data_IF_197328146455
#
_entry.id   IF_197328146455
#
_cell.length_a   1.000
_cell.length_b   1.000
_cell.length_c   1.000
_cell.angle_alpha   90.00
_cell.angle_beta   90.00
_cell.angle_gamma   90.00
#
_symmetry.space_group_name_H-M   'P 1'
#
loop_
_entity.id
_entity.type
_entity.pdbx_description
1 polymer ?
#
# COMPACT_ATOMS: atom_id res chain seq x y z
N UNK A 1 38.33 43.68 -77.45
CA UNK A 1 37.91 42.01 -77.26
C UNK A 1 36.57 41.91 -76.65
N UNK A 2 35.49 41.75 -77.41
CA UNK A 2 33.88 41.56 -76.99
C UNK A 2 33.80 40.27 -76.51
N UNK A 3 33.02 39.88 -75.50
CA UNK A 3 32.43 38.37 -75.50
C UNK A 3 31.78 38.99 -73.80
N UNK A 4 30.58 38.02 -73.32
CA UNK A 4 29.37 38.28 -73.89
C UNK A 4 28.33 38.36 -72.61
N UNK A 5 27.19 39.17 -72.37
CA UNK A 5 26.25 38.92 -71.77
C UNK A 5 24.86 38.24 -72.70
N UNK A 6 23.63 38.02 -71.92
CA UNK A 6 23.29 37.44 -70.50
C UNK A 6 22.29 36.33 -70.61
N UNK A 7 22.00 35.57 -69.30
CA UNK A 7 20.50 35.14 -69.08
C UNK A 7 20.10 35.46 -67.78
N UNK A 8 19.03 36.01 -67.75
CA UNK A 8 17.82 36.66 -66.08
C UNK A 8 17.22 35.12 -65.68
N UNK A 9 16.88 35.10 -64.37
CA UNK A 9 15.70 35.18 -63.74
C UNK A 9 15.74 34.63 -62.48
N UNK A 10 14.41 34.85 -61.90
CA UNK A 10 14.93 34.98 -60.62
C UNK A 10 14.20 34.28 -59.06
N UNK A 11 14.95 34.13 -58.54
CA UNK A 11 14.43 33.69 -56.90
C UNK A 11 14.98 33.69 -55.69
N UNK A 12 14.53 34.36 -55.18
CA UNK A 12 15.27 34.66 -53.42
C UNK A 12 15.95 35.69 -53.09
N UNK A 13 14.63 37.04 -53.75
CA UNK A 13 14.66 38.40 -52.36
C UNK A 13 14.06 37.41 -51.41
N UNK A 14 14.15 38.28 -49.77
CA UNK A 14 13.57 37.81 -48.86
C UNK A 14 14.19 36.57 -48.01
N UNK A 15 15.54 36.57 -47.22
CA UNK A 15 15.81 35.86 -45.83
C UNK A 15 16.56 36.77 -45.38
N UNK A 16 16.19 38.18 -45.48
CA UNK A 16 17.12 38.90 -44.01
C UNK A 16 16.00 38.56 -42.54
N UNK A 17 16.81 38.55 -41.42
CA UNK A 17 15.90 38.90 -40.07
C UNK A 17 15.01 37.79 -39.77
N UNK A 18 15.54 36.65 -39.03
CA UNK A 18 14.62 36.94 -38.07
C UNK A 18 15.63 35.04 -36.87
N UNK A 19 17.12 35.96 -36.61
CA UNK A 19 17.55 35.23 -35.82
C UNK A 19 17.10 35.84 -34.06
N UNK A 20 16.44 34.53 -33.14
CA UNK A 20 16.62 34.68 -31.81
C UNK A 20 15.17 34.81 -31.48
N UNK A 21 14.32 34.74 -32.50
CA UNK A 21 12.69 35.11 -31.42
C UNK A 21 12.34 33.21 -30.53
N UNK A 22 12.42 32.94 -29.74
CA UNK A 22 11.86 32.19 -29.02
C UNK A 22 11.41 30.80 -29.72
N UNK A 23 12.21 29.78 -29.71
CA UNK A 23 11.98 28.42 -29.51
C UNK A 23 11.33 28.49 -28.38
N UNK A 24 10.17 28.18 -28.12
CA UNK A 24 9.08 28.05 -26.90
C UNK A 24 9.76 26.46 -26.93
N UNK A 25 10.78 25.78 -26.15
CA UNK A 25 11.67 24.60 -26.10
C UNK A 25 10.32 23.90 -25.65
N UNK A 26 10.04 22.75 -25.78
CA UNK A 26 9.37 21.56 -25.28
C UNK A 26 9.68 21.39 -23.35
N UNK A 27 9.42 21.95 -22.30
CA UNK A 27 9.55 21.27 -21.47
C UNK A 27 10.43 20.05 -21.00
N UNK A 28 10.42 19.38 -21.81
CA UNK A 28 10.96 18.11 -21.96
C UNK A 28 11.94 17.99 -22.59
N UNK A 29 12.09 18.52 -24.29
CA UNK A 29 13.13 18.83 -24.78
C UNK A 29 14.74 19.57 -23.34
N UNK A 30 14.14 20.63 -23.10
CA UNK A 30 15.05 21.93 -22.27
C UNK A 30 15.49 20.66 -21.34
N UNK A 31 14.73 19.59 -20.70
CA UNK A 31 15.16 19.04 -19.26
C UNK A 31 15.69 18.01 -19.86
N UNK A 32 15.92 17.31 -21.28
CA UNK A 32 16.78 16.47 -22.08
C UNK A 32 18.28 16.96 -21.82
N UNK A 33 18.04 18.23 -22.89
CA UNK A 33 19.35 19.21 -22.52
C UNK A 33 20.05 20.06 -21.23
N UNK A 34 18.96 20.05 -20.51
CA UNK A 34 19.87 20.28 -18.93
C UNK A 34 20.41 19.43 -17.83
N UNK A 35 20.10 18.13 -18.32
CA UNK A 35 20.71 16.86 -17.85
C UNK A 35 21.86 16.63 -18.50
N UNK A 36 22.04 16.98 -20.12
CA UNK A 36 23.36 16.78 -20.27
C UNK A 36 23.92 17.82 -20.46
N UNK A 37 24.02 18.92 -20.04
CA UNK A 37 24.91 19.88 -19.70
C UNK A 37 24.88 20.81 -18.73
N UNK A 38 25.21 20.47 -17.25
CA UNK A 38 24.39 21.40 -16.32
C UNK A 38 24.78 22.66 -16.23
N UNK A 39 26.18 22.46 -16.10
CA UNK A 39 26.74 23.94 -16.44
C UNK A 39 26.35 25.13 -17.38
N UNK A 40 26.38 24.72 -18.70
CA UNK A 40 25.74 25.44 -19.70
C UNK A 40 24.27 26.12 -19.71
N UNK A 41 23.09 25.48 -18.62
CA UNK A 41 22.29 25.88 -18.73
C UNK A 41 21.84 26.27 -17.18
N UNK A 42 23.02 27.27 -16.12
CA UNK A 42 22.36 27.67 -15.33
C UNK A 42 21.29 28.77 -15.10
N UNK A 43 21.71 29.90 -16.14
CA UNK A 43 20.90 30.77 -16.43
C UNK A 43 19.65 31.14 -17.12
N UNK A 44 19.30 29.47 -17.60
CA UNK A 44 17.89 29.27 -17.65
C UNK A 44 17.04 28.83 -16.60
N UNK A 45 17.84 27.79 -15.70
CA UNK A 45 17.65 27.59 -14.15
C UNK A 45 16.83 28.52 -13.92
N UNK A 46 17.78 29.73 -13.46
CA UNK A 46 17.77 30.53 -12.88
C UNK A 46 16.14 31.25 -13.01
N UNK A 47 16.64 31.22 -14.48
CA UNK A 47 14.71 32.26 -14.85
C UNK A 47 13.43 30.59 -14.59
N UNK A 48 13.66 29.93 -15.39
CA UNK A 48 12.64 28.95 -14.46
C UNK A 48 12.40 29.21 -12.81
N UNK A 49 13.42 29.11 -11.75
CA UNK A 49 13.05 29.00 -10.81
C UNK A 49 12.48 30.46 -10.27
N UNK A 50 12.81 31.56 -10.81
CA UNK A 50 12.12 33.02 -10.87
C UNK A 50 10.82 33.18 -11.46
N UNK A 51 10.67 32.04 -12.35
CA UNK A 51 8.84 32.22 -13.15
C UNK A 51 8.64 31.14 -11.72
N UNK A 52 8.64 30.02 -11.06
CA UNK A 52 8.35 29.06 -10.69
C UNK A 52 7.95 30.24 -9.06
N UNK A 53 8.38 30.61 -8.12
CA UNK A 53 8.42 31.62 -7.38
C UNK A 53 7.52 32.75 -7.67
N UNK A 54 7.93 33.46 -8.84
CA UNK A 54 6.40 34.58 -9.36
C UNK A 54 4.94 33.74 -9.37
N UNK A 55 4.51 32.66 -9.72
CA UNK A 55 3.45 31.36 -10.32
C UNK A 55 3.28 31.46 -9.02
N UNK A 56 4.01 30.81 -7.76
CA UNK A 56 3.73 30.79 -6.37
C UNK A 56 3.13 31.56 -5.62
N UNK A 57 3.69 32.73 -5.77
CA UNK A 57 3.23 34.33 -5.12
C UNK A 57 1.96 34.72 -6.12
N UNK A 58 2.15 34.74 -7.28
CA UNK A 58 0.16 34.78 -8.09
C UNK A 58 -0.57 34.13 -7.83
N UNK A 59 -0.37 32.74 -7.65
CA UNK A 59 -1.36 31.44 -7.22
C UNK A 59 -1.43 31.75 -6.23
N UNK A 60 -0.52 32.44 -4.93
CA UNK A 60 -1.41 32.12 -3.58
C UNK A 60 -1.90 33.90 -3.39
N UNK A 61 -1.67 35.11 -3.80
CA UNK A 61 -2.31 36.16 -4.07
C UNK A 61 -4.03 35.89 -4.85
N UNK A 62 -3.80 35.49 -5.53
CA UNK A 62 -5.05 34.89 -6.62
C UNK A 62 -5.83 33.79 -5.47
N UNK A 63 -5.86 32.76 -4.84
CA UNK A 63 -6.12 32.22 -3.45
C UNK A 63 -6.75 33.27 -2.73
N UNK A 64 -5.95 33.71 -2.41
CA UNK A 64 -6.88 34.97 -1.13
C UNK A 64 -7.93 35.97 -1.68
N UNK A 65 -7.48 36.49 -2.56
CA UNK A 65 -8.69 37.17 -3.36
C UNK A 65 -9.63 36.94 -4.17
N UNK A 66 -10.08 35.44 -4.18
CA UNK A 66 -10.92 34.61 -4.83
C UNK A 66 -11.74 33.92 -4.08
N UNK A 67 -11.73 34.43 -3.14
CA UNK A 67 -12.93 33.55 -1.69
C UNK A 67 -13.84 34.25 -2.16
N UNK A 68 -14.00 35.16 -2.98
CA UNK A 68 -15.73 36.18 -3.60
C UNK A 68 -15.97 35.63 -5.17
N UNK A 69 -15.62 34.46 -5.68
CA UNK A 69 -16.62 34.45 -7.26
C UNK A 69 -15.52 33.37 -7.77
N UNK A 70 -16.48 32.63 -8.44
CA UNK A 70 -16.59 31.09 -9.16
C UNK A 70 -15.83 31.71 -10.87
N UNK A 71 -15.03 31.51 -11.21
CA UNK A 71 -15.35 31.34 -12.74
C UNK A 71 -13.47 31.38 -13.50
N UNK A 72 -13.03 29.78 -13.90
CA UNK A 72 -12.35 29.75 -15.23
C UNK A 72 -11.06 30.47 -14.70
N UNK A 73 -10.64 31.31 -14.61
CA UNK A 73 -9.11 31.74 -14.97
C UNK A 73 -7.59 30.72 -14.00
N UNK A 74 -8.19 30.41 -12.53
CA UNK A 74 -7.16 29.41 -12.35
C UNK A 74 -6.59 28.42 -12.30
N UNK A 75 -7.15 27.76 -13.71
CA UNK A 75 -6.96 26.59 -13.93
C UNK A 75 -5.65 26.30 -14.79
N UNK A 76 -5.35 27.06 -15.92
CA UNK A 76 -4.17 27.42 -16.48
C UNK A 76 -3.08 27.76 -15.69
N UNK A 77 -2.66 28.75 -14.63
CA UNK A 77 -2.03 29.09 -13.66
C UNK A 77 -1.40 28.18 -13.12
N UNK A 78 -2.53 27.23 -12.67
CA UNK A 78 -2.41 25.80 -11.80
C UNK A 78 -1.66 25.28 -12.56
N UNK A 79 -1.83 24.84 -13.80
CA UNK A 79 -1.16 23.36 -14.30
C UNK A 79 0.32 23.94 -14.81
N UNK A 80 0.22 24.97 -14.93
CA UNK A 80 1.60 25.47 -15.75
C UNK A 80 2.57 25.62 -14.08
N UNK A 81 2.12 25.77 -13.06
CA UNK A 81 3.11 25.58 -12.05
C UNK A 81 3.10 24.13 -11.42
N UNK A 82 2.34 23.11 -11.59
CA UNK A 82 2.16 22.15 -11.75
C UNK A 82 3.29 21.08 -12.15
N UNK A 83 3.75 21.65 -13.98
CA UNK A 83 4.42 21.30 -14.66
C UNK A 83 5.63 21.62 -14.34
N UNK A 84 5.69 23.19 -13.58
CA UNK A 84 7.01 23.68 -13.53
C UNK A 84 7.75 23.29 -12.35
N UNK A 85 6.55 22.87 -11.48
CA UNK A 85 7.28 22.47 -10.12
C UNK A 85 7.73 20.15 -10.36
N UNK A 86 7.26 20.26 -11.63
CA UNK A 86 7.36 18.37 -11.78
C UNK A 86 9.12 18.21 -12.86
N UNK A 87 8.96 19.48 -14.09
CA UNK A 87 9.98 19.85 -14.16
C UNK A 87 11.50 19.97 -13.37
N UNK A 88 11.29 21.20 -12.73
CA UNK A 88 12.74 21.47 -11.52
C UNK A 88 12.78 20.07 -10.78
N UNK A 89 11.76 19.31 -9.79
CA UNK A 89 12.05 18.58 -9.08
C UNK A 89 12.47 17.50 -10.33
N UNK A 90 12.56 17.25 -11.84
CA UNK A 90 13.66 16.38 -12.70
C UNK A 90 14.93 16.68 -12.65
N UNK A 91 15.15 18.17 -12.43
CA UNK A 91 16.48 18.53 -12.75
C UNK A 91 17.37 19.13 -11.62
N UNK A 92 16.47 18.80 -10.23
CA UNK A 92 17.06 18.95 -9.04
C UNK A 92 18.53 18.11 -8.72
N UNK A 93 18.52 16.81 -8.96
CA UNK A 93 19.71 16.20 -8.88
C UNK A 93 21.21 16.72 -9.47
N UNK A 94 20.46 17.52 -10.48
CA UNK A 94 22.15 18.08 -11.47
C UNK A 94 22.56 19.56 -11.00
N UNK A 95 21.14 19.73 -9.98
CA UNK A 95 21.78 21.41 -9.12
C UNK A 95 20.92 21.94 -7.94
N UNK A 96 22.14 21.12 -7.02
CA UNK A 96 21.79 20.41 -5.31
C UNK A 96 21.76 22.10 -4.79
N UNK A 97 22.79 22.73 -5.00
CA UNK A 97 22.67 24.08 -4.67
C UNK A 97 21.55 25.01 -4.74
N UNK A 98 21.05 25.35 -5.97
CA UNK A 98 20.46 26.34 -6.58
C UNK A 98 18.87 25.92 -6.35
N UNK A 99 18.68 24.52 -6.32
CA UNK A 99 16.98 24.29 -5.65
C UNK A 99 17.02 23.12 -4.48
N UNK A 100 17.84 23.60 -3.52
CA UNK A 100 17.85 23.13 -2.37
C UNK A 100 16.57 23.48 -1.32
N UNK A 101 15.37 24.83 -1.53
CA UNK A 101 14.70 25.14 -1.09
C UNK A 101 13.35 24.74 -1.64
N UNK A 102 13.73 23.81 -3.20
CA UNK A 102 12.56 23.55 -3.62
C UNK A 102 11.44 22.79 -2.76
N UNK A 103 12.14 21.20 -2.44
CA UNK A 103 11.20 20.52 -1.17
C UNK A 103 10.63 21.42 -0.43
N UNK A 104 11.05 22.39 0.79
CA UNK A 104 10.31 23.23 1.64
C UNK A 104 8.92 24.01 0.86
N UNK A 105 9.33 24.36 0.03
CA UNK A 105 7.99 25.59 -1.33
C UNK A 105 7.13 24.09 -1.99
N UNK A 106 7.52 23.15 -2.19
CA UNK A 106 6.10 22.18 -2.69
C UNK A 106 5.80 21.83 -1.13
N UNK A 107 6.80 21.46 -0.26
CA UNK A 107 5.61 20.84 0.99
C UNK A 107 5.12 22.25 1.31
N UNK A 108 5.10 23.46 2.04
CA UNK A 108 4.81 24.70 2.34
C UNK A 108 3.37 24.95 1.30
N UNK A 109 3.21 24.52 0.30
CA UNK A 109 1.95 24.76 -0.40
C UNK A 109 0.84 23.43 0.03
N UNK A 110 1.49 22.20 -0.33
CA UNK A 110 0.52 21.02 0.48
C UNK A 110 0.35 21.43 1.54
N UNK A 111 0.97 21.66 2.58
CA UNK A 111 0.63 21.93 4.07
C UNK A 111 -0.36 22.86 4.44
N UNK A 112 -0.32 24.37 3.94
CA UNK A 112 -0.92 25.56 4.34
C UNK A 112 -1.80 25.35 3.26
N UNK A 113 -2.34 24.65 2.11
CA UNK A 113 -3.60 25.25 1.45
C UNK A 113 -4.14 24.10 0.68
N UNK A 114 -3.75 22.71 0.94
CA UNK A 114 -4.00 21.29 0.56
C UNK A 114 -5.42 21.18 -0.40
N UNK A 115 -6.61 21.65 0.88
CA UNK A 115 -7.74 21.68 0.45
C UNK A 115 -8.14 22.58 -0.83
N UNK A 116 -7.54 24.07 -0.78
CA UNK A 116 -7.91 25.06 -1.62
C UNK A 116 -7.49 25.10 -3.07
N UNK A 117 -5.78 24.01 -3.42
CA UNK A 117 -5.43 23.79 -4.22
C UNK A 117 -6.20 23.14 -5.41
N UNK A 118 -6.47 22.95 -6.53
CA UNK A 118 -7.01 22.65 -7.42
C UNK A 118 -6.23 21.10 -7.84
N UNK A 119 -7.67 19.82 -8.29
CA UNK A 119 -7.61 18.58 -7.92
C UNK A 119 -5.61 18.36 -8.76
N UNK A 120 -5.93 18.65 -9.95
CA UNK A 120 -4.92 18.58 -11.15
C UNK A 120 -3.51 19.06 -10.43
N UNK A 121 -3.56 20.60 -9.79
CA UNK A 121 -2.20 20.87 -9.39
C UNK A 121 -1.22 19.91 -8.08
N UNK A 122 -2.55 19.69 -7.38
CA UNK A 122 -2.03 18.88 -6.46
C UNK A 122 -1.47 17.46 -6.64
N UNK A 123 -2.04 16.94 -7.24
CA UNK A 123 -1.44 15.51 -8.01
C UNK A 123 0.16 15.70 -8.69
N UNK A 124 0.16 17.08 -9.84
CA UNK A 124 1.94 17.31 -9.45
C UNK A 124 2.47 17.52 -8.84
N UNK A 125 2.30 18.25 -8.24
CA UNK A 125 2.95 18.71 -6.72
C UNK A 125 3.50 17.37 -5.69
N UNK A 126 2.15 16.55 -5.68
CA UNK A 126 2.68 15.34 -4.61
C UNK A 126 3.37 14.29 -5.77
N UNK A 127 3.53 14.51 -6.69
CA UNK A 127 4.20 14.05 -7.58
C UNK A 127 5.45 14.16 -7.49
N UNK A 128 5.78 15.36 -7.88
CA UNK A 128 7.11 16.27 -7.08
C UNK A 128 8.03 16.12 -6.58
N UNK A 129 7.10 16.12 -5.04
CA UNK A 129 7.42 15.92 -4.18
C UNK A 129 8.24 14.01 -4.10
N UNK A 130 7.44 12.92 -4.08
CA UNK A 130 7.71 12.07 -4.37
C UNK A 130 9.04 11.54 -5.09
N UNK A 131 9.37 12.33 -6.65
CA UNK A 131 10.25 12.10 -7.16
C UNK A 131 11.67 12.73 -6.43
N UNK A 132 11.50 13.73 -5.64
CA UNK A 132 12.49 14.25 -4.61
C UNK A 132 12.73 13.24 -4.00
N UNK A 133 11.98 12.52 -2.74
CA UNK A 133 11.85 11.84 -2.11
C UNK A 133 12.59 10.31 -2.63
N UNK A 134 12.45 10.18 -3.79
CA UNK A 134 12.68 8.63 -4.75
C UNK A 134 14.29 9.24 -5.58
N UNK A 135 15.17 10.15 -5.30
CA UNK A 135 16.21 10.67 -5.47
C UNK A 135 16.80 11.05 -4.77
N UNK A 136 16.80 10.92 -3.09
CA UNK A 136 17.43 10.93 -1.92
C UNK A 136 17.52 12.69 -1.42
N UNK A 137 17.09 13.37 -2.05
CA UNK A 137 16.82 15.38 -2.16
C UNK A 137 16.12 15.21 -0.45
N UNK A 138 15.42 14.82 -0.78
CA UNK A 138 14.40 14.43 0.76
C UNK A 138 14.45 13.74 1.56
N UNK A 139 14.52 13.27 2.65
CA UNK A 139 14.02 11.71 3.39
C UNK A 139 12.84 11.37 3.45
N UNK A 140 12.39 10.13 3.51
CA UNK A 140 10.85 9.75 3.71
C UNK A 140 10.67 9.99 4.82
N UNK A 141 11.26 10.21 6.08
CA UNK A 141 10.77 10.62 7.46
C UNK A 141 10.56 11.93 7.51
N UNK A 142 11.43 13.34 6.91
CA UNK A 142 10.38 14.25 7.09
C UNK A 142 9.07 14.67 6.95
N UNK A 143 9.03 14.19 5.31
CA UNK A 143 7.76 13.89 4.32
C UNK A 143 6.84 12.98 4.70
N UNK A 144 6.68 12.05 5.82
CA UNK A 144 5.79 11.29 6.32
C UNK A 144 4.46 11.87 6.44
N UNK A 145 4.59 12.73 7.56
CA UNK A 145 3.54 13.46 8.10
C UNK A 145 2.52 14.09 7.15
N UNK A 146 3.55 14.68 6.32
CA UNK A 146 2.76 15.64 5.23
C UNK A 146 1.84 14.45 4.29
N UNK A 147 2.42 13.19 3.77
CA UNK A 147 1.57 12.18 3.31
C UNK A 147 0.56 11.88 3.73
N UNK A 148 1.10 11.60 5.30
CA UNK A 148 -0.30 11.12 6.01
C UNK A 148 -1.70 11.78 6.11
N UNK A 149 -1.51 13.27 6.03
CA UNK A 149 -2.27 14.14 6.07
C UNK A 149 -3.14 14.34 4.63
N UNK A 150 -1.70 14.02 3.57
CA UNK A 150 -2.46 14.26 2.63
C UNK A 150 -3.48 12.67 2.09
N UNK A 151 -3.47 11.85 2.80
CA UNK A 151 -4.72 10.72 2.74
C UNK A 151 -5.71 10.68 2.97
N UNK A 152 -5.75 11.64 4.46
CA UNK A 152 -6.57 12.16 5.41
C UNK A 152 -7.84 13.28 4.42
N UNK A 153 -6.92 14.24 3.73
CA UNK A 153 -7.59 15.69 2.99
C UNK A 153 -7.58 15.51 1.50
N UNK A 154 -6.56 14.81 1.00
CA UNK A 154 -6.58 14.65 -0.36
C UNK A 154 -8.05 14.00 -1.34
N UNK A 155 -7.62 14.45 -2.54
CA UNK A 155 -8.97 13.25 -3.34
C UNK A 155 -8.44 11.97 -3.35
N UNK A 156 -9.45 11.26 -4.50
CA UNK A 156 -9.30 10.39 -4.48
C UNK A 156 -7.35 9.66 -5.15
N UNK A 157 -7.45 10.15 -6.28
CA UNK A 157 -5.67 10.36 -7.01
C UNK A 157 -4.83 10.39 -5.96
N UNK A 158 -4.73 11.38 -5.12
CA UNK A 158 -3.35 11.76 -3.83
C UNK A 158 -3.48 10.93 -2.80
N UNK A 159 -5.01 10.14 -2.79
CA UNK A 159 -4.81 9.38 -1.38
C UNK A 159 -3.59 8.10 -1.81
N UNK A 160 -4.53 7.63 -3.02
CA UNK A 160 -3.64 6.65 -3.60
C UNK A 160 -2.40 6.71 -3.91
N UNK A 161 -1.74 7.79 -4.77
CA UNK A 161 -0.50 7.81 -5.09
C UNK A 161 -0.08 8.25 -3.57
N UNK A 162 0.10 8.94 -2.22
CA UNK A 162 0.59 8.81 -1.11
C UNK A 162 0.63 7.76 -0.15
N UNK A 163 -0.80 7.13 -0.46
CA UNK A 163 -0.17 5.75 0.46
C UNK A 163 0.51 4.59 -0.72
N UNK A 164 0.50 4.59 -1.66
CA UNK A 164 1.27 3.64 -2.44
C UNK A 164 2.83 4.01 -2.21
N UNK A 165 3.08 5.79 -2.52
CA UNK A 165 4.43 6.27 -2.25
C UNK A 165 5.30 5.72 -0.79
N UNK A 166 4.51 5.55 0.28
CA UNK A 166 4.82 5.43 1.53
C UNK A 166 5.19 4.04 1.65
N UNK A 167 4.40 2.71 1.26
CA UNK A 167 4.52 1.37 1.54
C UNK A 167 5.71 0.92 -0.30
N UNK A 168 5.76 1.48 -0.80
CA UNK A 168 6.85 1.18 -1.92
C UNK A 168 8.20 2.02 -1.57
N UNK A 169 8.07 3.14 -0.70
CA UNK A 169 9.06 3.80 -0.11
C UNK A 169 9.55 3.01 0.63
N UNK A 170 8.89 2.55 2.13
CA UNK A 170 9.61 1.68 2.42
C UNK A 170 10.14 0.59 2.42
N UNK A 171 9.01 -0.49 1.48
CA UNK A 171 9.99 -1.58 0.75
C UNK A 171 11.12 -1.32 0.26
N UNK A 172 11.24 -0.87 -0.73
CA UNK A 172 12.53 -0.21 -1.46
C UNK A 172 13.93 0.17 -0.76
N UNK A 173 13.64 0.67 0.62
CA UNK A 173 14.34 0.85 1.68
C UNK A 173 15.16 -0.46 2.29
N UNK A 174 14.16 -1.25 2.64
CA UNK A 174 14.28 -2.08 3.07
C UNK A 174 14.42 -3.84 1.95
N UNK A 175 14.53 -3.82 0.81
CA UNK A 175 14.92 -4.53 -0.20
C UNK A 175 16.58 -5.22 -0.05
N UNK A 176 17.20 -4.38 -0.03
CA UNK A 176 18.48 -4.91 0.12
C UNK A 176 19.00 -5.49 1.78
N UNK A 177 19.13 -4.42 2.36
CA UNK A 177 19.26 -4.56 3.82
C UNK A 177 18.11 -4.38 4.89
N UNK A 178 17.50 -4.88 6.10
CA UNK A 178 16.53 -3.69 6.78
C UNK A 178 17.22 -2.55 7.73
N UNK A 179 16.67 -1.62 7.17
CA UNK A 179 17.10 -0.56 8.43
C UNK A 179 16.67 -0.16 9.02
N UNK A 180 16.97 -1.16 10.10
CA UNK A 180 16.01 -0.66 11.93
C UNK A 180 15.69 0.40 12.24
N UNK A 181 17.22 1.55 12.14
CA UNK A 181 16.77 2.60 12.46
C UNK A 181 16.17 3.72 12.03
N UNK A 182 15.77 3.41 10.57
CA UNK A 182 14.83 4.46 9.71
C UNK A 182 13.27 3.58 10.49
N UNK A 183 13.64 1.96 9.96
CA UNK A 183 12.10 1.71 10.78
C UNK A 183 11.71 2.20 11.67
N UNK A 184 12.68 2.26 12.83
CA UNK A 184 11.69 2.71 14.15
C UNK A 184 11.48 3.33 14.22
N UNK A 185 12.20 4.80 13.46
CA UNK A 185 11.35 6.31 13.63
C UNK A 185 10.36 5.87 12.58
N UNK A 186 10.18 5.83 11.34
CA UNK A 186 8.71 5.80 11.17
C UNK A 186 7.38 4.77 10.92
N UNK A 187 8.55 3.60 12.13
CA UNK A 187 6.85 3.09 12.93
C UNK A 187 6.70 3.90 14.07
N UNK A 188 7.84 4.51 14.80
CA UNK A 188 7.22 5.45 15.88
C UNK A 188 6.03 6.53 15.39
N UNK A 189 6.15 6.75 14.09
CA UNK A 189 5.32 7.75 14.01
C UNK A 189 4.30 7.47 13.05
N UNK A 190 3.81 6.07 12.58
CA UNK A 190 2.52 5.12 12.32
C UNK A 190 1.87 4.79 13.69
N UNK A 191 2.37 3.97 14.48
CA UNK A 191 2.03 3.52 15.99
C UNK A 191 1.66 5.26 16.40
N UNK A 192 2.08 6.28 17.04
CA UNK A 192 1.18 7.50 17.28
C UNK A 192 0.09 7.60 16.85
N UNK A 193 0.21 7.69 15.39
CA UNK A 193 -0.90 8.07 14.43
C UNK A 193 -2.04 7.10 14.75
N UNK A 194 -1.74 5.35 14.72
CA UNK A 194 -3.13 4.73 15.01
C UNK A 194 -3.69 5.04 16.40
N UNK A 195 -2.49 4.83 17.17
CA UNK A 195 -3.38 5.91 18.22
C UNK A 195 -3.97 6.97 18.79
N UNK A 196 -3.93 7.85 17.68
CA UNK A 196 -4.47 8.97 18.14
C UNK A 196 -6.16 9.22 17.89
N UNK A 197 -6.81 10.27 18.20
CA UNK A 197 -7.95 10.12 18.64
C UNK A 197 -8.94 10.40 17.12
N UNK A 198 -8.06 11.04 16.41
CA UNK A 198 -8.60 11.52 14.72
C UNK A 198 -8.79 9.78 13.75
N UNK A 199 -10.02 9.61 12.87
CA UNK A 199 -10.48 8.21 13.19
C UNK A 199 -9.88 8.18 11.27
N UNK A 200 -10.10 9.15 10.59
CA UNK A 200 -9.28 9.27 9.46
C UNK A 200 -7.90 8.78 9.53
N UNK A 201 -7.27 9.61 9.97
CA UNK A 201 -5.70 9.40 10.11
C UNK A 201 -5.55 7.67 10.98
N UNK A 202 -6.09 7.60 12.19
CA UNK A 202 -5.85 6.49 12.88
C UNK A 202 -5.94 5.15 11.58
N UNK A 203 -6.91 5.40 11.12
CA UNK A 203 -7.47 4.22 10.02
C UNK A 203 -6.67 3.98 9.05
N UNK A 204 -5.99 5.03 8.22
CA UNK A 204 -5.00 5.43 7.25
C UNK A 204 -3.43 4.94 7.96
N UNK A 205 -3.26 5.19 8.46
CA UNK A 205 -2.03 4.78 9.51
C UNK A 205 -2.10 3.19 9.51
N UNK A 206 -3.35 2.49 10.54
CA UNK A 206 -3.77 1.58 10.56
C UNK A 206 -3.68 0.85 9.32
N UNK A 207 -4.07 1.04 8.16
CA UNK A 207 -3.84 0.36 6.90
C UNK A 207 -2.18 0.24 5.80
N UNK A 208 -1.97 1.09 6.27
CA UNK A 208 0.10 0.89 5.98
C UNK A 208 0.47 0.24 6.89
N UNK A 209 0.33 -0.11 8.44
CA UNK A 209 1.13 -1.04 9.32
C UNK A 209 0.58 -2.71 8.35
N UNK A 210 -0.71 -2.77 8.33
CA UNK A 210 -0.82 -3.88 7.85
C UNK A 210 -0.56 -4.54 6.68
N UNK A 211 -0.66 -3.64 5.81
CA UNK A 211 -0.22 -3.62 3.88
C UNK A 211 1.39 -4.06 4.44
N UNK A 212 2.06 -3.37 5.04
CA UNK A 212 4.18 -3.51 5.46
C UNK A 212 3.90 -5.30 6.06
N UNK A 213 3.13 -5.56 6.97
CA UNK A 213 2.97 -6.32 7.42
C UNK A 213 2.37 -7.23 6.69
N UNK A 214 1.67 -7.68 5.77
CA UNK A 214 1.52 -8.57 5.10
C UNK A 214 2.43 -8.58 3.88
N UNK A 215 2.96 -7.91 3.63
CA UNK A 215 4.62 -7.51 2.48
C UNK A 215 5.75 -8.22 3.12
N UNK A 216 5.58 -8.67 4.35
CA UNK A 216 6.75 -9.08 5.27
C UNK A 216 8.20 -7.61 5.14
N UNK A 217 7.45 -6.83 4.85
CA UNK A 217 8.55 -5.88 5.69
C UNK A 217 8.43 -5.63 6.80
N UNK A 218 7.69 -5.26 7.40
CA UNK A 218 7.85 -4.86 8.79
C UNK A 218 7.08 -5.77 9.46
N UNK A 219 7.71 -7.23 9.69
CA UNK A 219 7.25 -8.37 10.23
C UNK A 219 8.28 -8.91 11.54
N UNK A 220 7.78 -7.92 12.57
CA UNK A 220 7.96 -7.87 13.62
C UNK A 220 7.04 -7.75 15.02
N UNK A 221 7.56 -8.12 16.08
CA UNK A 221 6.48 -7.84 17.43
C UNK A 221 6.53 -6.61 17.42
N UNK A 222 6.84 -5.44 17.44
CA UNK A 222 6.38 -4.35 17.76
C UNK A 222 5.27 -4.14 16.76
N UNK A 223 5.16 -4.26 15.25
CA UNK A 223 4.27 -3.99 14.54
C UNK A 223 3.08 -5.32 14.67
N UNK A 224 3.12 -6.27 14.68
CA UNK A 224 2.51 -7.18 15.65
C UNK A 224 1.17 -6.76 16.39
N UNK A 225 2.03 -6.32 17.48
CA UNK A 225 1.34 -5.94 18.51
C UNK A 225 0.92 -4.98 17.96
N UNK A 226 0.90 -3.30 17.59
CA UNK A 226 0.78 -2.23 17.21
C UNK A 226 -0.56 -2.37 16.19
N UNK A 227 -0.93 -4.05 15.86
CA UNK A 227 -1.64 -4.28 14.67
C UNK A 227 -2.98 -4.61 15.74
N UNK A 228 -2.31 -5.78 16.95
CA UNK A 228 -3.57 -6.37 17.21
C UNK A 228 -3.54 -5.20 18.63
N UNK A 229 -3.46 -4.30 18.63
CA UNK A 229 -3.63 -3.08 19.81
C UNK A 229 -4.95 -2.22 19.27
N UNK A 230 -4.69 -2.09 18.05
CA UNK A 230 -5.79 -1.40 16.98
C UNK A 230 -7.23 -2.04 17.49
N UNK A 231 -7.68 -3.59 17.75
CA UNK A 231 -8.33 -4.24 18.46
C UNK A 231 -9.47 -3.17 19.73
N UNK A 232 -8.30 -2.27 20.29
CA UNK A 232 -8.78 -1.61 21.46
C UNK A 232 -9.24 -0.39 21.41
N UNK A 233 -9.30 0.18 20.29
CA UNK A 233 -9.16 1.71 20.16
C UNK A 233 -10.79 1.93 19.87
N UNK A 234 -11.07 3.33 20.16
CA UNK A 234 -12.53 3.74 20.82
C UNK A 234 -13.00 3.76 20.07
N UNK A 235 -12.74 4.43 18.52
CA UNK A 235 -13.67 4.10 17.25
C UNK A 235 -13.60 2.73 17.10
N UNK A 236 -15.17 2.28 17.11
CA UNK A 236 -15.66 1.64 16.45
C UNK A 236 -15.21 0.69 14.84
N UNK A 237 -14.76 1.75 14.24
CA UNK A 237 -15.16 1.25 12.83
C UNK A 237 -13.40 0.71 12.61
N UNK A 238 -12.69 1.27 13.68
CA UNK A 238 -11.24 1.27 13.51
C UNK A 238 -10.85 -0.26 14.26
N UNK A 239 -11.38 -0.46 15.33
CA UNK A 239 -11.48 -1.92 15.74
C UNK A 239 -12.27 -2.95 14.91
N UNK A 240 -13.42 -3.06 14.18
CA UNK A 240 -14.29 -3.56 13.61
C UNK A 240 -13.06 -4.32 12.09
N UNK A 241 -12.46 -2.74 11.43
CA UNK A 241 -11.43 -3.14 10.76
C UNK A 241 -10.15 -4.29 11.23
N UNK A 242 -9.76 -3.91 12.26
CA UNK A 242 -8.95 -4.14 13.22
C UNK A 242 -9.08 -5.83 13.11
N UNK A 243 -10.08 -6.02 13.66
CA UNK A 243 -10.51 -7.33 14.21
C UNK A 243 -10.99 -8.15 12.71
N UNK A 244 -11.68 -7.60 11.91
CA UNK A 244 -11.83 -8.47 10.90
C UNK A 244 -10.66 -8.68 9.86
N UNK A 245 -9.59 -7.77 9.84
CA UNK A 245 -8.41 -7.76 9.68
C UNK A 245 -7.42 -9.34 10.20
N UNK A 246 -7.15 -9.46 11.18
CA UNK A 246 -7.10 -10.51 12.23
C UNK A 246 -7.62 -12.10 12.01
N UNK A 247 -8.94 -11.78 11.83
CA UNK A 247 -9.65 -12.88 11.09
C UNK A 247 -9.61 -13.33 9.64
N UNK A 248 -9.31 -12.54 8.78
CA UNK A 248 -9.38 -12.72 7.38
C UNK A 248 -7.45 -12.47 7.21
N UNK A 249 -6.51 -12.89 8.11
CA UNK A 249 -5.00 -12.20 7.28
C UNK A 249 -4.68 -13.40 6.89
N UNK A 250 -5.39 -15.13 6.65
CA UNK A 250 -4.71 -15.99 5.52
C UNK A 250 -5.60 -15.80 4.31
N UNK A 251 -6.41 -15.17 4.40
CA UNK A 251 -7.93 -15.44 3.21
C UNK A 251 -7.08 -14.16 2.39
N UNK A 252 -6.69 -13.05 2.37
CA UNK A 252 -5.94 -12.49 1.34
C UNK A 252 -4.62 -12.65 1.09
N UNK A 253 -4.94 -13.33 -0.48
CA UNK A 253 -3.99 -13.76 -1.17
C UNK A 253 -3.55 -12.66 -1.22
N UNK A 254 -1.52 -12.62 -0.75
CA UNK A 254 -0.74 -12.00 -1.17
C UNK A 254 -0.92 -11.41 -2.63
N UNK A 255 -1.80 -10.02 -2.68
CA UNK A 255 -1.40 -9.65 -3.90
C UNK A 255 0.00 -8.87 -3.75
N UNK A 256 0.77 -10.15 -5.18
CA UNK A 256 2.17 -9.50 -5.56
C UNK A 256 1.65 -8.48 -6.52
N UNK A 257 1.75 -7.28 -6.69
CA UNK A 257 2.25 -6.22 -6.92
C UNK A 257 3.12 -6.64 -7.97
N UNK A 258 3.01 -7.18 -9.03
CA UNK A 258 4.12 -6.78 -10.34
C UNK A 258 4.17 -6.14 -10.84
N UNK A 259 4.54 -4.43 -10.40
CA UNK A 259 4.48 -3.46 -11.09
C UNK A 259 5.17 -3.40 -12.41
N UNK A 260 4.55 -3.19 -13.28
CA UNK A 260 4.89 -2.61 -14.84
C UNK A 260 6.68 -2.26 -15.22
N UNK A 261 6.90 -3.75 -15.56
CA UNK A 261 8.17 -3.11 -16.68
C UNK A 261 8.30 -5.11 -17.46
N UNK A 262 7.40 -5.27 -18.06
CA UNK A 262 7.53 -6.25 -19.01
C UNK A 262 6.37 -6.49 -20.00
N UNK A 263 6.02 -5.76 -21.75
CA UNK A 263 5.30 -6.52 -22.21
C UNK A 263 5.46 -7.81 -22.96
N UNK A 264 4.62 -8.82 -22.15
CA UNK A 264 4.29 -9.92 -22.67
C UNK A 264 3.98 -10.28 -21.92
N UNK A 265 2.41 -10.11 -22.04
CA UNK A 265 1.13 -11.19 -21.54
C UNK A 265 0.97 -12.01 -22.15
N UNK A 266 1.60 -13.40 -22.42
CA UNK A 266 1.28 -14.55 -23.29
C UNK A 266 1.27 -15.77 -22.40
N UNK A 267 -0.29 -16.58 -21.73
CA UNK A 267 -0.81 -17.28 -21.72
C UNK A 267 0.28 -18.51 -20.75
N UNK A 268 -0.67 -18.25 -19.33
CA UNK A 268 -0.85 -19.27 -18.36
C UNK A 268 -1.75 -20.35 -18.66
N UNK A 269 -0.43 -21.36 -18.93
CA UNK A 269 -0.60 -23.04 -18.68
C UNK A 269 -0.47 -23.73 -17.95
N UNK A 270 -1.69 -24.04 -16.77
CA UNK A 270 -1.51 -24.31 -15.79
C UNK A 270 -0.53 -25.71 -15.16
N UNK A 271 -0.08 -26.96 -16.88
CA UNK A 271 -0.03 -27.87 -16.44
C UNK A 271 1.26 -28.06 -17.78
N UNK A 272 2.23 -27.83 -17.31
CA UNK A 272 3.91 -28.14 -18.44
C UNK A 272 4.96 -29.18 -17.12
N UNK A 273 4.80 -30.22 -17.59
CA UNK A 273 5.75 -30.98 -17.04
C UNK A 273 6.72 -31.14 -17.53
N UNK A 274 8.07 -30.85 -16.79
CA UNK A 274 9.34 -30.62 -17.34
C UNK A 274 9.74 -31.81 -17.77
N UNK A 275 9.92 -32.90 -19.16
CA UNK A 275 10.04 -33.87 -19.40
C UNK A 275 11.57 -33.62 -19.40
N UNK A 276 12.25 -35.13 -19.36
CA UNK A 276 13.83 -34.79 -19.36
C UNK A 276 14.38 -34.87 -21.23
N UNK A 277 13.34 -34.81 -21.82
CA UNK A 277 13.53 -35.17 -23.40
C UNK A 277 13.60 -33.23 -23.70
N UNK A 278 12.68 -32.54 -23.01
CA UNK A 278 12.35 -30.88 -23.31
C UNK A 278 14.19 -30.31 -22.92
N UNK A 279 14.92 -30.63 -22.33
CA UNK A 279 15.66 -30.34 -21.49
C UNK A 279 16.70 -29.82 -22.20
N UNK A 280 17.05 -31.93 -23.14
CA UNK A 280 17.62 -31.93 -24.15
C UNK A 280 17.76 -31.27 -25.34
N UNK A 281 16.44 -31.32 -25.56
CA UNK A 281 16.28 -30.51 -26.78
C UNK A 281 16.21 -29.34 -26.67
N UNK A 282 16.86 -28.23 -25.91
CA UNK A 282 16.63 -27.00 -25.72
C UNK A 282 18.35 -26.67 -25.78
N UNK A 283 18.80 -28.00 -25.19
CA UNK A 283 20.80 -27.88 -25.02
C UNK A 283 21.12 -28.18 -26.64
N UNK A 284 21.13 -29.31 -27.14
CA UNK A 284 21.50 -30.26 -28.22
C UNK A 284 21.04 -29.98 -29.71
N UNK A 285 19.39 -29.81 -30.02
CA UNK A 285 18.76 -29.86 -31.33
C UNK A 285 18.61 -28.18 -31.43
N UNK A 286 18.66 -27.94 -33.18
CA UNK A 286 18.29 -26.87 -33.56
C UNK A 286 19.51 -25.73 -33.82
N UNK A 287 19.37 -24.52 -34.60
CA UNK A 287 20.41 -23.41 -34.63
C UNK A 287 20.19 -22.34 -33.65
N UNK A 288 21.79 -22.06 -33.43
CA UNK A 288 22.08 -21.04 -32.63
C UNK A 288 20.82 -20.59 -31.74
N UNK A 289 20.12 -19.44 -32.82
CA UNK A 289 19.18 -18.43 -32.50
C UNK A 289 17.95 -19.54 -31.39
N UNK A 290 17.61 -20.55 -32.42
CA UNK A 290 16.48 -21.67 -31.46
C UNK A 290 17.14 -22.19 -30.24
N UNK A 291 18.19 -22.63 -29.97
CA UNK A 291 18.47 -22.89 -28.81
C UNK A 291 18.74 -21.63 -28.13
N UNK A 292 18.52 -20.48 -28.13
CA UNK A 292 18.54 -19.47 -27.36
C UNK A 292 16.72 -19.59 -26.80
N UNK A 293 16.34 -19.62 -27.83
CA UNK A 293 14.62 -19.63 -27.45
C UNK A 293 14.28 -20.54 -26.55
N UNK A 294 15.01 -21.80 -27.09
CA UNK A 294 14.38 -22.70 -26.08
C UNK A 294 14.66 -22.41 -24.80
N UNK A 295 16.28 -22.51 -24.58
CA UNK A 295 16.49 -22.17 -23.24
C UNK A 295 15.88 -21.07 -22.35
N UNK A 296 15.67 -20.18 -22.75
CA UNK A 296 14.56 -18.57 -22.40
C UNK A 296 13.29 -19.26 -21.70
N UNK A 297 12.65 -20.11 -22.68
CA UNK A 297 11.30 -20.58 -22.39
C UNK A 297 11.63 -21.83 -21.09
N UNK A 298 12.29 -22.34 -21.40
CA UNK A 298 12.84 -23.47 -20.33
C UNK A 298 12.93 -22.53 -18.65
N UNK A 299 14.09 -21.71 -18.69
CA UNK A 299 14.59 -21.09 -17.46
C UNK A 299 12.94 -19.97 -16.72
N UNK A 300 12.47 -19.83 -17.92
CA UNK A 300 10.86 -19.17 -17.37
C UNK A 300 10.03 -20.53 -16.51
N UNK A 301 9.64 -21.61 -17.41
CA UNK A 301 9.30 -22.52 -16.79
C UNK A 301 9.31 -22.83 -15.56
N UNK A 302 10.77 -23.34 -15.21
CA UNK A 302 11.76 -23.53 -14.02
C UNK A 302 11.53 -22.76 -13.09
N UNK A 303 11.28 -21.19 -13.52
CA UNK A 303 11.06 -19.90 -12.47
C UNK A 303 9.32 -20.01 -11.96
N UNK A 304 8.81 -20.27 -12.86
CA UNK A 304 7.24 -20.72 -12.69
C UNK A 304 7.26 -21.95 -11.60
N UNK A 305 7.62 -22.88 -11.43
CA UNK A 305 7.69 -24.09 -11.13
C UNK A 305 8.37 -23.79 -9.46
N UNK A 306 9.80 -23.15 -9.50
CA UNK A 306 10.27 -22.92 -8.10
C UNK A 306 9.46 -21.59 -7.09
N UNK A 307 8.27 -20.90 -8.11
CA UNK A 307 7.60 -20.25 -7.53
C UNK A 307 6.54 -20.76 -6.54
N UNK A 308 5.73 -21.86 -7.79
CA UNK A 308 5.24 -22.46 -6.99
C UNK A 308 5.29 -23.46 -5.89
N UNK A 309 6.37 -24.35 -6.01
CA UNK A 309 6.88 -24.72 -5.12
C UNK A 309 7.19 -24.25 -4.04
N UNK A 310 7.78 -22.77 -3.95
CA UNK A 310 7.48 -22.03 -2.69
C UNK A 310 6.50 -21.82 -2.18
N UNK A 311 5.19 -20.94 -2.95
CA UNK A 311 4.08 -20.69 -2.62
C UNK A 311 3.23 -22.51 -1.71
N UNK A 312 3.51 -23.55 -2.13
CA UNK A 312 2.99 -24.96 -1.96
C UNK A 312 3.71 -24.88 -0.24
N UNK A 313 5.01 -25.01 -0.14
CA UNK A 313 6.01 -25.10 1.01
C UNK A 313 5.67 -23.81 2.03
N UNK A 314 4.85 -22.70 1.66
CA UNK A 314 4.37 -21.70 2.58
C UNK A 314 2.90 -22.00 2.89
N UNK A 315 2.19 -22.26 1.99
CA UNK A 315 1.01 -22.73 2.48
C UNK A 315 0.65 -24.11 3.67
N UNK A 316 1.65 -24.71 3.69
CA UNK A 316 1.52 -25.57 4.48
C UNK A 316 1.58 -24.82 6.15
N UNK A 317 2.12 -23.96 6.42
CA UNK A 317 2.64 -23.42 7.53
C UNK A 317 2.48 -21.93 7.84
N UNK A 318 0.38 -22.02 6.83
CA UNK A 318 -0.26 -20.22 6.80
C UNK A 318 -0.59 -20.26 8.20
N UNK A 319 -0.70 -20.46 8.92
CA UNK A 319 -0.88 -19.77 10.47
C UNK A 319 0.21 -19.27 11.69
N UNK A 320 1.60 -19.73 10.86
CA UNK A 320 2.68 -18.90 11.51
C UNK A 320 2.89 -17.72 11.39
N UNK A 321 2.06 -17.16 10.65
CA UNK A 321 2.20 -15.55 10.09
C UNK A 321 1.30 -14.54 10.39
N UNK A 322 0.29 -15.03 11.40
CA UNK A 322 -1.01 -13.88 11.88
C UNK A 322 0.27 -13.28 12.88
N UNK A 323 -0.01 -11.78 12.96
CA UNK A 323 0.08 -10.60 13.90
C UNK A 323 -0.24 -11.49 15.06
N UNK A 324 -1.19 -12.36 15.37
CA UNK A 324 -1.19 -12.88 16.40
C UNK A 324 -0.10 -14.00 17.13
N UNK A 325 -0.06 -14.39 16.49
CA UNK A 325 1.46 -15.04 16.80
C UNK A 325 2.59 -14.68 17.71
N UNK A 326 2.67 -13.08 17.28
CA UNK A 326 3.56 -12.93 17.85
C UNK A 326 3.36 -11.66 18.53
N UNK A 327 2.48 -12.05 19.53
CA UNK A 327 1.96 -11.65 20.92
C UNK A 327 2.75 -11.28 21.87
N UNK A 328 2.91 -9.96 22.34
CA UNK A 328 3.72 -9.90 23.37
C UNK A 328 3.38 -10.69 24.80
N UNK A 329 2.24 -10.51 25.01
CA UNK A 329 0.89 -10.60 26.27
C UNK A 329 -0.21 -11.69 25.75
N UNK A 330 -0.04 -12.70 25.63
CA UNK A 330 -1.15 -13.31 24.33
C UNK A 330 -2.19 -13.32 25.47
N UNK A 331 -2.49 -13.65 26.92
CA UNK A 331 -3.23 -14.05 27.81
C UNK A 331 -3.89 -12.29 28.16
N UNK A 332 -2.98 -11.58 28.72
CA UNK A 332 -3.80 -10.01 28.59
C UNK A 332 -4.36 -9.76 27.86
N UNK A 333 -4.13 -9.81 26.12
CA UNK A 333 -4.60 -9.49 24.82
C UNK A 333 -6.32 -10.10 24.61
N UNK A 334 -6.30 -11.37 25.38
CA UNK A 334 -7.04 -12.35 25.12
C UNK A 334 -8.56 -11.58 26.31
N UNK A 335 -7.92 -11.60 27.66
CA UNK A 335 -8.76 -11.05 28.56
C UNK A 335 -9.98 -9.94 28.15
N UNK A 336 -8.55 -8.79 27.51
CA UNK A 336 -9.09 -7.55 27.58
C UNK A 336 -10.07 -7.62 26.70
N UNK A 337 -9.86 -8.46 25.62
CA UNK A 337 -11.14 -8.14 24.26
C UNK A 337 -12.22 -8.76 24.61
N UNK A 338 -11.72 -10.16 25.30
CA UNK A 338 -13.13 -10.61 26.13
C UNK A 338 -13.95 -9.78 26.96
N UNK A 339 -13.35 -9.02 28.10
CA UNK A 339 -13.70 -7.53 29.22
C UNK A 339 -14.72 -6.82 28.02
N UNK A 340 -13.76 -6.53 27.00
CA UNK A 340 -14.70 -5.28 26.39
C UNK A 340 -15.75 -6.20 25.57
N UNK A 341 -15.74 -7.36 24.96
CA UNK A 341 -16.58 -8.18 24.20
C UNK A 341 -17.97 -8.24 25.60
N UNK A 342 -17.82 -8.81 26.73
CA UNK A 342 -18.65 -8.47 27.85
C UNK A 342 -19.40 -6.54 27.80
N UNK A 343 -19.09 -5.83 28.13
CA UNK A 343 -19.55 -4.64 27.62
C UNK A 343 -19.96 -3.82 26.38
N UNK A 344 -19.39 -4.74 25.28
CA UNK A 344 -19.93 -4.20 24.13
C UNK A 344 -21.12 -3.74 23.70
N UNK A 345 -21.63 -2.78 22.82
CA UNK A 345 -23.22 -2.93 22.55
C UNK A 345 -22.90 -2.46 21.14
N UNK A 346 -22.01 -3.29 20.41
CA UNK A 346 -22.39 -3.61 19.00
C UNK A 346 -23.11 -4.55 18.28
N UNK A 347 -23.60 -4.78 17.08
CA UNK A 347 -24.26 -5.36 16.58
C UNK A 347 -23.50 -6.75 16.38
N UNK A 348 -24.36 -8.03 16.69
CA UNK A 348 -23.83 -9.11 16.63
C UNK A 348 -22.86 -9.57 15.81
N UNK A 349 -22.59 -9.13 14.62
CA UNK A 349 -22.12 -9.84 13.32
C UNK A 349 -20.35 -9.77 14.19
N UNK A 350 -20.15 -8.07 14.74
CA UNK A 350 -18.78 -7.82 15.62
C UNK A 350 -18.42 -8.56 16.41
N UNK A 351 -19.71 -8.82 17.80
CA UNK A 351 -19.49 -10.08 18.47
C UNK A 351 -18.93 -10.91 18.14
N UNK A 352 -19.30 -11.39 16.83
CA UNK A 352 -18.79 -13.08 16.34
C UNK A 352 -17.59 -12.91 15.95
N UNK A 353 -17.04 -11.78 15.65
CA UNK A 353 -16.04 -11.61 15.11
C UNK A 353 -14.80 -11.55 16.03
N UNK A 354 -15.25 -10.82 17.57
CA UNK A 354 -14.84 -10.72 18.51
C UNK A 354 -14.48 -12.43 18.91
N UNK A 355 -15.36 -12.83 19.11
CA UNK A 355 -15.08 -14.21 19.74
C UNK A 355 -14.21 -15.18 18.80
N UNK A 356 -14.26 -14.77 17.81
CA UNK A 356 -13.73 -15.92 16.82
C UNK A 356 -12.17 -15.46 16.62
N UNK A 357 -11.75 -13.92 17.06
CA UNK A 357 -10.17 -13.72 17.59
C UNK A 357 -9.42 -14.48 18.82
N UNK A 358 -10.92 -14.38 19.44
CA UNK A 358 -10.64 -14.88 20.53
C UNK A 358 -10.41 -16.03 21.38
N UNK A 359 -11.10 -16.73 20.05
CA UNK A 359 -11.06 -18.39 20.51
C UNK A 359 -9.45 -18.64 19.48
N UNK A 360 -9.29 -18.35 18.37
CA UNK A 360 -8.22 -17.77 17.22
C UNK A 360 -6.66 -17.85 18.52
N UNK A 361 -6.87 -16.76 19.10
CA UNK A 361 -5.76 -16.48 20.62
C UNK A 361 -5.66 -17.64 21.42
N UNK A 362 -6.73 -18.20 22.07
CA UNK A 362 -6.44 -19.21 23.31
C UNK A 362 -6.00 -20.61 22.27
N UNK A 363 -6.72 -20.50 21.13
CA UNK A 363 -6.11 -22.47 20.46
C UNK A 363 -4.94 -22.21 20.29
N UNK A 364 -4.07 -20.59 19.82
CA UNK A 364 -2.75 -20.62 19.25
C UNK A 364 -1.83 -20.44 20.47
N UNK A 365 -2.28 -19.99 21.26
CA UNK A 365 -1.24 -19.41 22.36
C UNK A 365 -1.93 -20.89 23.77
N UNK A 366 -2.42 -21.62 23.48
CA UNK A 366 -2.72 -22.46 24.89
C UNK A 366 -3.27 -22.19 26.15
N UNK A 367 -3.91 -20.64 25.95
CA UNK A 367 -4.48 -20.05 27.06
C UNK A 367 -5.86 -20.51 27.79
N UNK A 368 -5.71 -20.37 28.94
CA UNK A 368 -6.83 -20.87 30.49
C UNK A 368 -7.86 -19.31 30.34
N UNK A 369 -8.46 -19.42 29.48
CA UNK A 369 -9.71 -18.38 29.71
C UNK A 369 -11.20 -18.86 30.33
N UNK A 370 -11.34 -19.50 31.20
CA UNK A 370 -12.27 -20.32 31.65
C UNK A 370 -13.56 -19.51 31.48
N UNK A 371 -13.89 -18.40 31.89
CA UNK A 371 -14.95 -17.71 31.22
C UNK A 371 -15.31 -17.62 29.77
N UNK A 372 -14.89 -17.78 29.05
CA UNK A 372 -15.15 -17.81 27.59
C UNK A 372 -16.29 -18.89 27.52
N UNK A 373 -16.32 -20.16 28.15
CA UNK A 373 -16.94 -21.21 27.68
C UNK A 373 -18.09 -20.85 28.57
N UNK A 374 -18.94 -20.49 29.28
CA UNK A 374 -20.24 -20.16 29.73
C UNK A 374 -20.97 -18.94 28.66
N UNK A 375 -19.44 -18.18 28.41
CA UNK A 375 -20.19 -16.81 27.48
C UNK A 375 -21.00 -17.65 25.75
N UNK A 376 -19.78 -18.69 25.79
CA UNK A 376 -20.45 -18.84 24.02
C UNK A 376 -22.14 -19.97 24.60
N UNK A 377 -21.93 -20.24 25.67
CA UNK A 377 -23.10 -21.13 25.67
C UNK A 377 -24.35 -20.70 25.98
N UNK A 378 -24.34 -18.91 25.77
CA UNK A 378 -25.45 -18.55 25.70
C UNK A 378 -25.77 -18.48 24.86
N UNK A 379 -25.21 -18.44 23.46
CA UNK A 379 -25.41 -18.25 21.95
C UNK A 379 -25.95 -19.64 21.13
N UNK A 380 -25.28 -20.58 22.02
CA UNK A 380 -25.49 -22.11 21.35
C UNK A 380 -27.26 -22.47 21.71
N UNK A 381 -27.72 -22.04 20.29
CA UNK A 381 -29.15 -22.13 20.20
C UNK A 381 -29.38 -22.76 18.88
N UNK A 382 -30.16 -23.21 18.21
CA UNK A 382 -30.31 -23.98 16.86
C UNK A 382 -31.03 -22.75 16.14
N UNK A 383 -31.24 -21.98 16.29
CA UNK A 383 -32.03 -20.46 15.63
C UNK A 383 -31.18 -19.33 15.56
N UNK A 384 -29.97 -19.79 15.95
CA UNK A 384 -28.75 -18.57 16.51
C UNK A 384 -28.47 -18.28 14.87
N UNK A 385 -27.74 -17.03 14.23
CA UNK A 385 -27.19 -16.66 13.30
C UNK A 385 -25.81 -17.29 13.78
N UNK A 386 -25.32 -17.70 12.35
CA UNK A 386 -23.75 -17.92 12.19
C UNK A 386 -23.51 -19.02 13.40
N UNK A 387 -24.06 -19.52 13.99
CA UNK A 387 -24.17 -20.70 14.95
C UNK A 387 -23.14 -21.82 14.04
N UNK A 388 -22.68 -22.21 12.67
CA UNK A 388 -20.96 -22.84 12.47
C UNK A 388 -20.01 -22.31 13.30
N UNK A 389 -19.92 -21.29 12.99
CA UNK A 389 -19.14 -20.14 13.46
C UNK A 389 -18.41 -20.17 14.62
N UNK A 390 -19.65 -19.96 15.59
CA UNK A 390 -19.45 -19.87 17.11
C UNK A 390 -18.92 -21.65 17.71
N UNK A 391 -19.58 -22.50 17.11
CA UNK A 391 -19.28 -24.21 17.30
C UNK A 391 -17.59 -24.17 17.08
N UNK A 392 -17.37 -23.47 15.28
CA UNK A 392 -15.96 -23.90 15.39
C UNK A 392 -14.75 -23.18 15.94
N UNK A 393 -15.33 -21.62 16.15
CA UNK A 393 -14.67 -21.32 17.48
C UNK A 393 -14.48 -21.56 18.78
N UNK A 394 -15.54 -22.24 19.24
CA UNK A 394 -15.43 -23.43 20.64
C UNK A 394 -14.88 -24.18 20.27
N UNK A 395 -14.43 -25.19 19.33
CA UNK A 395 -13.55 -26.17 18.94
C UNK A 395 -11.98 -25.89 18.84
N UNK A 396 -11.79 -24.39 18.32
CA UNK A 396 -10.50 -24.01 18.21
C UNK A 396 -10.05 -23.47 19.76
N UNK A 397 -11.40 -22.70 20.40
CA UNK A 397 -10.74 -22.53 21.91
C UNK A 397 -10.26 -23.87 22.96
N UNK A 398 -10.46 -25.07 22.34
CA UNK A 398 -10.47 -26.38 23.50
C UNK A 398 -8.54 -26.44 23.05
N UNK A 399 -8.10 -27.04 24.00
CA UNK A 399 -7.12 -27.58 23.88
C UNK A 399 -6.59 -28.60 25.40
N UNK A 400 -5.25 -29.57 25.05
CA UNK A 400 -5.14 -30.24 26.14
C UNK A 400 -5.68 -29.37 27.48
N UNK A 401 -4.51 -28.15 27.68
CA UNK A 401 -4.48 -27.72 29.05
C UNK A 401 -6.21 -27.03 29.42
N UNK A 402 -7.11 -27.06 29.21
CA UNK A 402 -8.79 -26.76 29.18
C UNK A 402 -9.02 -27.49 30.22
N UNK A 403 -9.52 -27.27 31.55
CA UNK A 403 -10.18 -28.98 32.03
C UNK A 403 -11.50 -28.68 31.76
N UNK A 404 -11.68 -30.27 31.79
CA UNK A 404 -12.82 -30.86 30.96
C UNK A 404 -14.38 -30.16 31.90
N UNK A 405 -14.07 -30.08 33.02
CA UNK A 405 -15.27 -29.52 33.78
C UNK A 405 -15.73 -27.96 33.22
N UNK A 406 -14.67 -27.19 32.91
CA UNK A 406 -15.36 -26.11 32.74
C UNK A 406 -15.93 -26.22 31.32
N UNK A 407 -15.61 -27.03 30.08
CA UNK A 407 -16.17 -27.52 28.71
C UNK A 407 -17.71 -28.53 28.62
N UNK A 408 -17.38 -29.34 29.56
CA UNK A 408 -18.55 -30.36 29.56
C UNK A 408 -19.80 -29.40 29.97
N UNK A 409 -20.57 -28.58 30.61
CA UNK A 409 -21.63 -27.69 29.87
C UNK A 409 -22.34 -27.48 28.93
N UNK A 410 -21.26 -26.70 28.17
CA UNK A 410 -21.03 -26.43 26.61
C UNK A 410 -21.37 -27.66 26.01
N UNK A 411 -20.87 -28.96 26.16
CA UNK A 411 -20.46 -29.66 25.09
C UNK A 411 -22.44 -30.64 25.64
N UNK A 412 -22.81 -30.51 27.03
CA UNK A 412 -24.13 -31.02 26.90
C UNK A 412 -24.99 -30.19 26.32
N UNK A 413 -24.90 -28.77 26.40
CA UNK A 413 -25.34 -27.79 25.69
C UNK A 413 -25.85 -28.15 24.50
N UNK A 414 -24.40 -28.32 23.30
CA UNK A 414 -24.69 -28.89 22.32
C UNK A 414 -25.56 -30.25 22.26
N UNK A 415 -24.92 -30.89 22.74
CA UNK A 415 -25.67 -32.26 22.47
C UNK A 415 -27.18 -32.23 22.85
N UNK A 416 -27.52 -31.62 23.78
CA UNK A 416 -29.12 -31.50 23.63
C UNK A 416 -30.20 -30.17 22.56
N UNK A 417 -29.10 -29.65 22.50
CA UNK A 417 -29.78 -28.42 21.24
C UNK A 417 -29.55 -29.23 19.95
N UNK A 418 -29.14 -29.79 19.51
CA UNK A 418 -28.25 -30.29 17.93
C UNK A 418 -28.63 -31.61 17.81
N UNK A 419 -28.41 -32.52 18.88
CA UNK A 419 -28.59 -34.10 18.81
C UNK A 419 -30.25 -34.48 19.33
N UNK A 420 -30.90 -34.70 19.19
CA UNK A 420 -32.17 -34.69 19.29
C UNK A 420 -32.67 -34.94 17.88
N UNK A 421 -34.06 -36.86 18.00
CA UNK A 421 -34.58 -37.35 17.55
C UNK A 421 -35.56 -36.34 16.17
N UNK A 422 -35.75 -35.10 16.28
CA UNK A 422 -36.68 -34.29 15.20
C UNK A 422 -35.41 -33.16 14.78
N UNK A 423 -34.49 -33.60 14.47
CA UNK A 423 -33.13 -32.37 14.21
C UNK A 423 -32.83 -32.75 12.51
N UNK A 424 -33.20 -31.87 11.65
CA UNK A 424 -33.05 -31.95 9.89
C UNK A 424 -32.07 -32.86 9.87
N UNK A 425 -31.58 -33.92 8.82
CA UNK A 425 -30.60 -34.43 8.65
C UNK A 425 -28.88 -33.42 8.25
N UNK A 426 -29.44 -32.85 7.79
CA UNK A 426 -28.35 -31.18 7.01
C UNK A 426 -27.74 -30.68 8.29
N UNK A 427 -28.70 -30.73 9.09
CA UNK A 427 -27.99 -30.40 10.68
C UNK A 427 -27.48 -31.24 12.05
N UNK A 428 -27.70 -32.52 11.69
CA UNK A 428 -27.07 -33.83 12.09
C UNK A 428 -25.40 -33.79 11.76
N UNK A 429 -25.42 -33.83 10.06
CA UNK A 429 -24.02 -34.05 9.58
C UNK A 429 -23.28 -33.46 9.91
N UNK A 430 -23.77 -31.96 9.18
CA UNK A 430 -22.61 -31.00 9.60
C UNK A 430 -22.07 -30.65 10.75
N UNK A 431 -22.69 -30.86 12.09
CA UNK A 431 -22.33 -30.52 13.24
C UNK A 431 -21.92 -31.43 14.18
N UNK A 432 -22.02 -32.86 13.76
CA UNK A 432 -20.95 -33.81 14.29
C UNK A 432 -20.07 -34.22 13.46
N UNK A 433 -19.52 -33.19 12.48
CA UNK A 433 -18.40 -33.36 12.00
C UNK A 433 -17.36 -32.40 12.73
N UNK A 434 -18.55 -31.38 13.38
CA UNK A 434 -17.48 -30.04 14.19
C UNK A 434 -16.89 -30.72 15.94
N UNK A 435 -18.11 -31.70 15.98
CA UNK A 435 -17.94 -32.61 17.22
C UNK A 435 -16.83 -33.17 16.87
#
# INVERSE_FOLDING_TARGET
MRQHAPAYTPEAASASATGGAGERHSLPALQAKMKRDPEGYETELRQLQRHFESSVFLFRQQAALSSSSSGGGGGETAKELGDLALFLAHVAPFYPNDLADLPDHIGGLLDTNARALPSGLRVHLVQALILLVNRKIVDLEDTMELFMELQVIGDRAVKKLAFSHIVHSIRRMNQKHKNEAKNRKLQGILFKLVQGEEESRAKRAFTILCDLHRRRVWFDDRTANAICDACFHPSSRLMTAAISLLIGYENVEQEDDSDASSEDEASQNPNIILSKEDVYKANHKGTSASKKKKKAKLERVVRSMKRQQRKSNEESGSNYYSPLTYLKDPQGFAEKLFSRLQKCNERFEVRMMMLKVIARTIGLHHLVLLNFYPYLQRYVQPHQRDVTTLLAAAVQACHEMVPPDAVEPLFKQIVNQFVHDRSRPEVCTTRLFII
#
